data_IF_238007946800
#
_entry.id   IF_238007946800
#
_cell.length_a   1.000
_cell.length_b   1.000
_cell.length_c   1.000
_cell.angle_alpha   90.00
_cell.angle_beta   90.00
_cell.angle_gamma   90.00
#
_symmetry.space_group_name_H-M   'P 1'
#
loop_
_entity.id
_entity.type
_entity.pdbx_description
1 polymer ?
#
# COMPACT_ATOMS: atom_id res chain seq x y z
N UNK A 1 -43.83 24.80 0.34
CA UNK A 1 -43.08 24.84 1.84
C UNK A 1 -42.39 23.38 0.83
N UNK A 2 -41.26 23.39 0.20
CA UNK A 2 -40.39 22.29 -0.08
C UNK A 2 -39.65 22.23 0.69
N UNK A 3 -39.23 21.00 1.52
CA UNK A 3 -38.21 20.80 2.83
C UNK A 3 -37.23 19.81 1.34
N UNK A 4 -36.17 20.65 1.35
CA UNK A 4 -34.98 19.96 0.79
C UNK A 4 -34.54 19.28 1.66
N UNK A 5 -34.59 18.32 1.62
CA UNK A 5 -33.73 16.97 2.39
C UNK A 5 -32.47 17.04 1.57
N UNK A 6 -31.16 17.63 2.36
CA UNK A 6 -29.83 17.55 2.33
C UNK A 6 -29.82 15.85 2.27
N UNK A 7 -29.13 15.33 1.35
CA UNK A 7 -28.36 14.07 1.87
C UNK A 7 -27.11 14.60 1.91
N UNK A 8 -26.69 14.56 3.02
CA UNK A 8 -25.48 14.45 3.72
C UNK A 8 -24.60 13.47 3.02
N UNK A 9 -23.46 13.18 2.27
CA UNK A 9 -22.71 12.36 2.20
C UNK A 9 -22.12 11.74 2.69
N UNK A 10 -22.38 10.36 3.28
CA UNK A 10 -21.88 10.38 4.61
C UNK A 10 -20.17 10.12 4.03
N UNK A 11 -19.74 11.11 4.62
CA UNK A 11 -17.89 11.07 4.23
C UNK A 11 -17.10 10.09 5.17
N UNK A 12 -17.89 8.61 4.55
CA UNK A 12 -16.88 7.75 5.48
C UNK A 12 -15.42 7.38 4.15
N UNK A 13 -14.06 6.94 4.97
CA UNK A 13 -13.46 6.97 4.09
C UNK A 13 -13.32 5.55 3.30
N UNK A 14 -12.98 5.23 2.25
CA UNK A 14 -13.17 3.66 1.73
C UNK A 14 -12.28 2.79 2.03
N UNK A 15 -13.17 1.50 2.16
CA UNK A 15 -12.06 0.81 2.50
C UNK A 15 -12.07 -0.52 1.59
N UNK A 16 -11.16 -1.26 2.08
CA UNK A 16 -10.37 -2.25 0.64
C UNK A 16 -10.36 -3.34 1.43
N UNK A 17 -10.41 -4.56 0.90
CA UNK A 17 -9.82 -6.00 1.27
C UNK A 17 -9.09 -6.60 0.50
N UNK A 18 -7.54 -6.44 1.18
CA UNK A 18 -6.55 -7.15 0.65
C UNK A 18 -6.83 -8.83 0.82
N UNK A 19 -6.98 -9.93 0.66
CA UNK A 19 -6.93 -11.18 0.17
C UNK A 19 -5.79 -11.75 0.06
N UNK A 20 -5.00 -12.50 0.72
CA UNK A 20 -3.74 -12.89 0.65
C UNK A 20 -3.12 -14.16 0.82
N UNK A 21 -2.70 -14.69 0.61
CA UNK A 21 -2.67 -16.80 0.80
C UNK A 21 -2.29 -16.59 2.40
N UNK A 22 -1.72 -15.73 3.07
CA UNK A 22 -1.77 -15.93 4.42
C UNK A 22 -2.86 -14.94 5.40
N UNK A 23 -4.26 -14.99 4.93
CA UNK A 23 -5.04 -13.88 5.34
C UNK A 23 -5.67 -12.78 5.13
N UNK A 24 -6.83 -12.41 4.94
CA UNK A 24 -6.94 -11.06 4.60
C UNK A 24 -6.99 -10.11 5.69
N UNK A 25 -6.74 -8.78 5.01
CA UNK A 25 -6.04 -7.32 5.20
C UNK A 25 -6.95 -6.55 5.07
N UNK A 26 -7.83 -5.72 6.14
CA UNK A 26 -9.08 -4.55 5.60
C UNK A 26 -8.01 -3.21 5.84
N UNK A 27 -8.06 -2.64 4.92
CA UNK A 27 -7.40 -1.40 4.70
C UNK A 27 -8.23 -0.05 4.40
N UNK A 28 -8.04 0.97 5.36
CA UNK A 28 -9.28 2.46 5.48
C UNK A 28 -8.03 3.22 4.44
N UNK A 29 -8.99 3.67 3.13
CA UNK A 29 -7.85 4.64 2.54
C UNK A 29 -8.26 6.46 2.88
N UNK A 30 -7.76 7.38 2.71
CA UNK A 30 -7.52 8.33 3.06
C UNK A 30 -7.46 9.00 1.80
N UNK A 31 -8.60 9.49 0.60
CA UNK A 31 -8.40 10.00 -0.44
C UNK A 31 -8.55 11.85 -0.21
N UNK A 32 -9.04 12.37 1.15
CA UNK A 32 -8.44 13.79 1.36
C UNK A 32 -7.19 14.07 1.78
N UNK A 33 -6.28 13.13 2.17
CA UNK A 33 -4.95 13.63 2.20
C UNK A 33 -4.12 13.01 1.31
N UNK A 34 -4.71 11.79 0.49
CA UNK A 34 -3.71 11.70 -0.48
C UNK A 34 -4.47 11.28 -2.21
N UNK A 35 -4.96 12.54 -2.64
CA UNK A 35 -6.22 12.19 -3.89
C UNK A 35 -5.59 11.05 -4.97
N UNK A 36 -4.41 11.76 -5.18
CA UNK A 36 -3.30 11.10 -6.17
C UNK A 36 -3.06 9.97 -6.11
N UNK A 37 -2.91 9.68 -4.89
CA UNK A 37 -2.29 8.51 -4.39
C UNK A 37 -3.47 7.07 -4.62
N UNK A 38 -4.73 7.72 -3.76
CA UNK A 38 -5.72 6.70 -3.81
C UNK A 38 -6.29 6.36 -4.73
N UNK A 39 -6.52 7.53 -6.09
CA UNK A 39 -6.71 6.89 -6.90
C UNK A 39 -6.27 6.20 -7.88
N UNK A 40 -4.52 6.39 -7.89
CA UNK A 40 -3.94 5.76 -8.37
C UNK A 40 -4.27 4.22 -8.26
N UNK A 41 -3.77 3.91 -6.60
CA UNK A 41 -4.30 2.62 -6.51
C UNK A 41 -5.31 2.33 -6.68
N UNK A 42 -6.03 2.98 -6.50
CA UNK A 42 -7.56 2.47 -7.24
C UNK A 42 -7.57 2.11 -9.19
N UNK A 43 -7.22 2.67 -10.01
CA UNK A 43 -7.12 2.36 -10.88
C UNK A 43 -6.26 1.13 -11.24
N UNK A 44 -5.03 0.86 -10.46
CA UNK A 44 -4.63 -0.50 -10.52
C UNK A 44 -5.41 -1.34 -10.14
N UNK A 45 -6.27 -1.35 -9.28
CA UNK A 45 -7.56 -2.74 -8.14
C UNK A 45 -8.43 -2.53 -9.05
N UNK A 46 -8.79 -1.71 -9.91
CA UNK A 46 -9.83 -1.98 -10.53
C UNK A 46 -9.96 -2.93 -11.88
N UNK A 47 -8.59 -2.53 -12.77
CA UNK A 47 -7.97 -3.50 -13.46
C UNK A 47 -7.44 -4.85 -12.99
N UNK A 48 -7.37 -5.25 -11.93
CA UNK A 48 -7.44 -6.17 -11.05
C UNK A 48 -5.76 -6.75 -11.40
N UNK A 49 -4.87 -5.26 -11.60
CA UNK A 49 -3.68 -5.59 -11.39
C UNK A 49 -2.64 -6.32 -10.38
N UNK A 50 -3.70 -5.67 -8.97
CA UNK A 50 -2.81 -6.51 -7.94
C UNK A 50 -2.60 -8.28 -7.88
N UNK A 51 -3.96 -8.88 -8.39
CA UNK A 51 -4.00 -10.07 -8.65
C UNK A 51 -3.26 -10.77 -8.68
N UNK A 52 -2.62 -11.76 -8.24
CA UNK A 52 -1.22 -12.55 -8.53
C UNK A 52 -0.13 -11.94 -8.37
N UNK A 53 0.12 -10.90 -7.96
CA UNK A 53 1.25 -10.42 -7.11
C UNK A 53 1.74 -10.89 -6.07
N UNK A 54 2.98 -10.50 -5.72
CA UNK A 54 3.65 -11.43 -3.94
C UNK A 54 4.18 -9.68 -3.50
N UNK A 55 4.11 -10.47 -1.83
CA UNK A 55 4.79 -9.28 -1.35
C UNK A 55 6.55 -9.87 -1.64
N UNK A 56 7.13 -9.07 -2.13
CA UNK A 56 8.37 -9.90 -3.09
C UNK A 56 9.72 -9.43 -2.03
N UNK A 57 9.40 -8.17 -0.58
CA UNK A 57 10.61 -7.78 -0.30
C UNK A 57 9.35 -7.70 1.19
N UNK A 58 10.01 -8.26 2.19
CA UNK A 58 10.14 -8.42 3.71
C UNK A 58 10.55 -8.40 4.90
N UNK A 59 10.53 -7.51 5.49
CA UNK A 59 12.07 -7.20 6.70
C UNK A 59 10.93 -7.11 8.00
N UNK A 60 11.35 -7.87 9.06
CA UNK A 60 10.81 -7.84 10.21
C UNK A 60 11.26 -6.56 10.65
N UNK A 61 10.47 -6.02 11.42
CA UNK A 61 10.44 -4.94 12.53
C UNK A 61 10.93 -3.71 11.27
N UNK A 62 10.25 -3.34 9.99
CA UNK A 62 10.07 -2.77 9.08
C UNK A 62 9.00 -2.42 8.25
N UNK A 63 8.64 -3.51 6.99
CA UNK A 63 7.70 -3.18 6.46
C UNK A 63 7.43 -4.19 5.80
N UNK A 64 6.76 -4.72 5.28
CA UNK A 64 6.18 -5.73 3.86
C UNK A 64 6.15 -4.78 2.78
N UNK A 65 6.33 -5.25 1.50
CA UNK A 65 6.26 -4.57 0.31
C UNK A 65 5.89 -5.82 -0.67
N UNK A 66 4.84 -5.01 -1.36
CA UNK A 66 4.49 -5.61 -3.11
C UNK A 66 3.93 -5.12 -3.57
N UNK A 67 2.83 -5.86 -4.36
CA UNK A 67 2.32 -5.11 -5.40
C UNK A 67 2.40 -4.66 -6.99
N UNK A 68 3.73 -5.00 -6.86
CA UNK A 68 4.30 -5.23 -8.37
C UNK A 68 4.81 -6.45 -9.75
N UNK A 69 5.23 -7.42 -8.24
CA UNK A 69 5.74 -8.19 -9.00
C UNK A 69 5.15 -10.04 -9.18
N UNK A 70 4.73 -10.61 -10.11
CA UNK A 70 4.69 -11.48 -9.99
C UNK A 70 5.18 -12.94 -9.47
N UNK A 71 4.83 -14.10 -9.23
CA UNK A 71 5.96 -15.33 -8.23
C UNK A 71 6.89 -15.46 -9.28
N UNK A 72 7.12 -15.63 -10.02
CA UNK A 72 7.91 -15.50 -11.49
C UNK A 72 9.58 -14.45 -11.38
N UNK A 73 8.74 -13.18 -10.88
CA UNK A 73 9.90 -11.68 -10.32
C UNK A 73 9.60 -11.53 -11.56
N UNK A 74 8.97 -11.36 -12.55
CA UNK A 74 8.33 -10.37 -13.62
C UNK A 74 7.58 -9.40 -13.02
N UNK A 75 8.14 -8.05 -13.66
CA UNK A 75 7.17 -6.68 -13.21
C UNK A 75 5.95 -7.05 -14.41
N UNK A 76 4.56 -6.28 -13.88
CA UNK A 76 3.92 -6.15 -14.65
C UNK A 76 3.92 -4.67 -15.02
N UNK A 77 3.58 -4.65 -16.34
CA UNK A 77 3.55 -2.82 -17.21
C UNK A 77 2.54 -2.18 -16.63
N UNK A 78 3.60 -1.17 -15.97
CA UNK A 78 3.07 -0.02 -14.82
C UNK A 78 2.17 0.98 -15.54
N UNK A 79 1.34 2.18 -15.21
CA UNK A 79 0.84 3.23 -15.72
C UNK A 79 2.21 4.50 -15.45
N UNK A 80 2.28 5.56 -16.15
CA UNK A 80 2.79 6.66 -15.76
C UNK A 80 3.34 7.04 -13.99
N UNK A 81 4.36 7.52 -13.64
CA UNK A 81 4.40 7.79 -12.08
C UNK A 81 3.77 8.92 -11.71
N UNK A 82 3.56 8.52 -10.56
CA UNK A 82 2.85 10.64 -9.76
C UNK A 82 3.67 10.66 -9.10
N UNK A 83 2.43 12.20 -8.79
CA UNK A 83 3.17 13.16 -7.76
C UNK A 83 3.19 12.50 -6.19
N UNK A 84 4.45 12.95 -5.61
CA UNK A 84 4.73 12.29 -4.42
C UNK A 84 3.58 13.63 -3.29
N UNK A 85 2.74 12.21 -2.45
CA UNK A 85 1.89 13.26 -1.45
C UNK A 85 2.57 13.22 -0.15
N UNK A 86 3.91 12.55 0.65
CA UNK A 86 4.24 12.60 1.60
C UNK A 86 4.21 13.80 2.74
N UNK A 87 3.82 15.18 1.82
CA UNK A 87 3.95 16.54 2.35
C UNK A 87 2.34 16.31 3.06
N UNK A 88 1.69 15.49 2.74
CA UNK A 88 0.16 15.78 3.10
C UNK A 88 0.05 15.70 5.07
N UNK A 89 1.13 15.52 5.83
CA UNK A 89 0.79 15.52 7.24
C UNK A 89 1.30 14.32 8.11
N UNK A 90 0.82 12.99 6.99
CA UNK A 90 0.36 11.25 7.53
C UNK A 90 2.03 11.03 8.15
N UNK A 91 1.76 10.22 8.90
CA UNK A 91 3.63 9.77 9.33
C UNK A 91 3.55 7.98 8.96
N UNK A 92 4.34 7.33 8.81
CA UNK A 92 4.63 6.03 8.65
C UNK A 92 4.68 4.67 9.95
N UNK A 93 3.72 5.16 10.61
CA UNK A 93 3.18 4.47 11.78
C UNK A 93 3.08 2.95 11.11
N UNK A 94 3.39 2.35 12.40
CA UNK A 94 2.62 0.56 12.32
C UNK A 94 1.08 0.66 11.51
N UNK A 95 0.88 -0.09 10.72
CA UNK A 95 0.21 -0.57 10.57
C UNK A 95 -0.27 0.73 9.34
N UNK A 96 0.23 1.59 8.85
CA UNK A 96 0.23 2.38 7.55
C UNK A 96 0.65 1.73 6.33
N UNK A 97 -0.10 2.05 5.28
CA UNK A 97 0.25 1.77 3.53
C UNK A 97 0.72 2.94 3.03
N UNK A 98 1.72 2.59 2.45
CA UNK A 98 2.52 3.51 1.83
C UNK A 98 2.94 3.69 0.23
N UNK A 99 3.23 4.51 -0.72
CA UNK A 99 3.97 4.32 -1.88
C UNK A 99 5.26 3.71 -1.81
N UNK A 100 5.55 3.02 -2.40
CA UNK A 100 7.20 2.57 -2.92
C UNK A 100 7.25 3.54 -4.30
N UNK A 101 8.86 3.91 -3.90
CA UNK A 101 9.12 4.91 -4.85
C UNK A 101 10.95 4.56 -5.31
N UNK A 102 11.18 4.72 -6.33
CA UNK A 102 12.69 4.91 -6.98
C UNK A 102 13.21 6.10 -6.03
N UNK A 103 14.64 6.33 -6.33
CA UNK A 103 15.38 7.76 -5.37
C UNK A 103 14.74 8.95 -5.91
N UNK A 104 13.95 9.17 -7.58
CA UNK A 104 12.94 10.00 -7.49
C UNK A 104 12.17 10.30 -6.55
N UNK A 105 11.36 11.50 -6.62
CA UNK A 105 10.47 11.73 -5.18
C UNK A 105 9.14 11.17 -6.19
N UNK A 106 9.18 11.61 -7.42
CA UNK A 106 7.75 11.34 -8.07
C UNK A 106 7.83 10.42 -9.14
N UNK A 107 8.59 8.96 -8.58
CA UNK A 107 8.67 7.84 -9.21
C UNK A 107 7.71 6.56 -9.01
N UNK A 108 6.59 7.17 -8.48
CA UNK A 108 5.96 5.90 -7.40
C UNK A 108 5.03 5.48 -8.42
N UNK A 109 4.69 4.20 -8.72
CA UNK A 109 3.95 3.82 -9.15
C UNK A 109 2.78 2.95 -9.18
N UNK A 110 2.88 1.54 -8.93
CA UNK A 110 2.12 0.12 -8.45
C UNK A 110 2.10 0.36 -7.30
N UNK A 111 3.88 -0.31 -7.18
CA UNK A 111 4.09 -1.00 -5.38
C UNK A 111 3.55 0.10 -4.19
N UNK A 112 3.84 -0.48 -3.42
CA UNK A 112 3.06 -0.07 -1.72
C UNK A 112 3.70 -1.27 -0.71
N UNK A 113 3.85 -0.36 0.46
CA UNK A 113 4.26 -1.07 1.44
C UNK A 113 3.40 -0.96 2.75
N UNK A 114 3.55 -2.09 3.78
CA UNK A 114 2.88 -1.54 4.78
C UNK A 114 3.82 -1.75 5.96
N UNK A 115 3.93 -0.89 6.90
CA UNK A 115 4.82 -0.68 7.86
C UNK A 115 4.55 -1.66 9.18
N UNK A 116 5.25 -2.43 9.16
CA UNK A 116 4.91 -3.28 10.52
C UNK A 116 5.36 -2.43 11.80
N UNK A 117 6.06 -1.58 11.85
CA UNK A 117 6.85 -1.11 13.12
C UNK A 117 6.03 0.54 12.65
N UNK A 118 6.50 1.61 14.06
CA UNK A 118 6.67 3.10 13.03
C UNK A 118 8.28 3.70 12.77
N UNK A 119 7.98 3.82 11.78
CA UNK A 119 9.46 4.02 10.77
C UNK A 119 9.20 5.74 10.20
N UNK A 120 10.02 6.38 11.32
CA UNK A 120 9.95 8.03 11.35
C UNK A 120 10.47 8.13 10.17
N UNK A 121 11.83 7.25 9.76
CA UNK A 121 12.84 7.46 8.99
C UNK A 121 12.05 7.37 7.10
N UNK A 122 11.36 6.89 7.60
CA UNK A 122 10.37 7.13 6.08
C UNK A 122 9.10 8.51 5.71
N UNK A 123 9.58 9.28 6.93
CA UNK A 123 8.30 10.31 6.86
C UNK A 123 9.51 11.58 5.95
N UNK A 124 8.25 12.36 5.47
CA UNK A 124 8.75 13.58 4.58
C UNK A 124 9.62 14.64 5.79
N UNK A 125 10.64 14.99 5.59
CA UNK A 125 11.57 15.96 6.41
C UNK A 125 12.25 17.55 5.17
N UNK A 126 11.93 17.17 4.37
CA UNK A 126 12.23 18.61 3.20
C UNK A 126 12.24 17.93 1.92
N UNK A 127 12.75 18.47 1.17
CA UNK A 127 12.33 19.01 -0.51
C UNK A 127 13.45 18.24 -0.88
N UNK A 128 14.45 17.56 -0.45
CA UNK A 128 15.98 16.24 -0.97
C UNK A 128 14.95 15.09 -1.47
N UNK A 129 15.41 14.71 -2.41
CA UNK A 129 15.12 13.36 -2.97
C UNK A 129 14.98 11.77 -1.79
N UNK A 130 16.06 12.35 -0.90
CA UNK A 130 15.99 11.18 0.35
C UNK A 130 14.85 11.55 1.13
N UNK A 131 15.30 12.71 1.69
CA UNK A 131 14.09 13.52 2.35
C UNK A 131 13.02 13.83 2.28
N UNK A 132 12.42 13.78 0.81
CA UNK A 132 10.93 13.84 0.67
C UNK A 132 9.92 12.79 1.22
N UNK A 133 10.50 11.41 1.73
CA UNK A 133 9.80 10.55 1.93
C UNK A 133 8.78 9.84 1.15
N UNK A 134 7.75 9.11 2.14
CA UNK A 134 6.74 8.19 1.40
C UNK A 134 5.19 8.38 1.55
N UNK A 135 4.78 8.71 0.95
CA UNK A 135 3.23 9.25 0.47
C UNK A 135 2.47 7.86 1.59
N UNK A 136 2.10 8.28 2.72
CA UNK A 136 1.04 7.30 3.56
C UNK A 136 -0.03 7.96 2.95
N UNK A 137 -1.33 6.43 2.68
CA UNK A 137 -2.41 7.10 1.69
C UNK A 137 -3.55 5.95 2.65
N UNK A 138 -3.56 5.30 3.49
CA UNK A 138 -4.14 4.72 4.49
C UNK A 138 -3.66 3.95 5.35
N UNK A 139 -4.20 2.98 6.22
CA UNK A 139 -3.90 2.70 7.39
C UNK A 139 -4.78 1.05 7.57
N UNK A 140 -4.11 -0.12 7.70
CA UNK A 140 -4.89 -1.20 8.09
C UNK A 140 -5.65 -1.20 9.19
N UNK A 141 -7.10 -1.30 9.12
CA UNK A 141 -8.14 -1.36 10.35
C UNK A 141 -8.55 -2.80 10.69
N UNK A 142 -8.45 -4.25 10.03
CA UNK A 142 -8.28 -5.44 10.53
C UNK A 142 -6.91 -6.08 9.74
N UNK A 143 -6.72 -7.44 10.19
CA UNK A 143 -5.73 -7.67 9.60
C UNK A 143 -4.25 -7.42 10.28
N UNK A 144 -3.77 -7.12 11.03
CA UNK A 144 -2.67 -6.88 11.93
C UNK A 144 -1.71 -7.37 11.94
N UNK A 145 -2.53 -8.53 12.53
CA UNK A 145 -1.79 -10.36 12.69
C UNK A 145 -1.39 -10.72 11.56
N UNK A 146 -2.12 -10.65 10.52
CA UNK A 146 -1.65 -11.49 9.17
C UNK A 146 -0.45 -10.79 8.61
N UNK A 147 -0.51 -9.15 8.71
CA UNK A 147 0.76 -7.95 8.59
C UNK A 147 1.89 -9.24 9.27
N UNK A 148 2.11 -9.25 11.03
CA UNK A 148 2.75 -9.76 12.04
C UNK A 148 3.06 -10.77 11.20
N UNK A 149 2.27 -12.20 10.94
CA UNK A 149 2.58 -13.30 10.46
C UNK A 149 3.23 -13.21 9.12
N UNK A 150 3.16 -12.22 8.07
CA UNK A 150 4.20 -12.09 6.68
C UNK A 150 5.02 -11.47 7.06
N UNK A 151 5.15 -10.31 8.33
CA UNK A 151 6.78 -9.77 8.39
C UNK A 151 7.89 -10.85 9.26
N UNK A 152 6.70 -11.99 9.61
CA UNK A 152 7.75 -13.19 10.51
C UNK A 152 7.95 -14.30 9.70
N UNK A 153 8.12 -14.40 8.29
CA UNK A 153 8.04 -15.42 7.76
C UNK A 153 9.81 -15.46 6.86
N UNK A 154 10.38 -16.55 7.03
CA UNK A 154 11.79 -16.70 6.25
C UNK A 154 11.59 -16.37 4.90
N UNK A 155 12.84 -15.42 4.85
CA UNK A 155 13.39 -14.59 3.74
C UNK A 155 14.72 -15.10 3.17
N UNK A 156 14.74 -15.24 2.49
CA UNK A 156 16.23 -15.17 1.68
C UNK A 156 16.43 -14.45 0.06
N UNK A 157 17.74 -15.10 0.06
CA UNK A 157 17.93 -13.94 -1.66
C UNK A 157 17.69 -14.90 -2.71
N UNK A 158 16.56 -14.28 -3.57
CA UNK A 158 16.46 -15.48 -4.66
C UNK A 158 16.61 -14.00 -5.76
N UNK A 159 16.85 -14.76 -7.22
CA UNK A 159 16.97 -13.42 -8.25
C UNK A 159 17.49 -12.21 -7.73
N UNK A 160 18.75 -12.23 -7.26
CA UNK A 160 19.30 -11.00 -7.08
C UNK A 160 18.78 -10.36 -6.16
N UNK A 161 17.53 -10.84 -5.90
CA UNK A 161 16.90 -9.86 -4.53
C UNK A 161 17.07 -10.27 -2.81
N UNK A 162 17.29 -9.26 -2.17
CA UNK A 162 17.65 -9.82 -0.89
C UNK A 162 15.94 -9.78 -0.32
N UNK A 163 15.54 -10.30 1.31
CA UNK A 163 14.61 -10.17 1.77
C UNK A 163 13.39 -10.96 0.84
N UNK A 164 13.18 -11.74 0.11
CA UNK A 164 12.54 -12.45 -0.35
C UNK A 164 11.66 -13.53 -0.02
N UNK A 165 10.45 -13.49 0.52
CA UNK A 165 10.36 -14.93 1.00
C UNK A 165 10.07 -16.16 0.56
N UNK A 166 10.30 -16.78 1.11
CA UNK A 166 11.11 -18.38 1.10
C UNK A 166 10.07 -19.07 -0.35
N UNK A 167 8.85 -18.97 0.66
CA UNK A 167 7.58 -19.06 -0.31
C UNK A 167 7.01 -18.52 -0.64
N UNK A 168 6.14 -18.05 -1.80
CA UNK A 168 5.42 -16.60 -2.33
C UNK A 168 4.68 -16.64 -1.63
N UNK A 169 4.43 -15.47 -1.06
CA UNK A 169 3.23 -15.02 -0.67
C UNK A 169 2.17 -14.13 -1.27
N UNK A 170 1.42 -14.51 -2.26
CA UNK A 170 0.40 -13.81 -3.03
C UNK A 170 -0.48 -13.05 -2.50
N UNK A 171 -0.88 -12.05 -3.08
CA UNK A 171 -1.85 -11.07 -3.08
C UNK A 171 -3.07 -11.64 -4.05
N UNK A 172 -3.79 -12.44 -3.50
CA UNK A 172 -4.87 -12.85 -4.48
C UNK A 172 -6.12 -11.82 -4.66
N UNK A 173 -6.60 -11.14 -4.29
CA UNK A 173 -7.34 -9.68 -4.48
C UNK A 173 -7.22 -9.00 -4.03
N UNK A 174 -7.39 -7.52 -4.33
CA UNK A 174 -7.57 -6.35 -3.72
C UNK A 174 -9.23 -5.87 -4.32
N UNK A 175 -9.93 -5.18 -3.48
CA UNK A 175 -11.41 -4.80 -4.01
C UNK A 175 -11.98 -4.03 -3.12
N UNK A 176 -12.44 -3.60 -3.30
CA UNK A 176 -13.37 -2.58 -2.32
C UNK A 176 -14.27 -2.75 -1.38
N UNK A 177 -14.60 -2.65 -0.17
CA UNK A 177 -15.76 -2.88 0.84
C UNK A 177 -17.10 -2.24 -0.40
N UNK A 178 -17.63 -3.26 -0.30
CA UNK A 178 -19.33 -2.69 -0.64
C UNK A 178 -19.79 -1.91 0.72
N UNK A 179 -20.42 -0.61 0.87
CA UNK A 179 -21.02 -0.60 2.10
C UNK A 179 -22.72 -0.68 2.02
N UNK A 180 -22.89 -1.97 2.72
CA UNK A 180 -24.54 -2.60 2.85
C UNK A 180 -25.58 -1.13 3.56
#
# INVERSE_FOLDING_TARGET
MVLATTIQADNTNPKVIMKTSMGDITIELYPDKAPITVKNFFSYMDEKFYDGTIFHRVIKEFMIQGGGLTPDFRSKPVKPAIKNEATNGLKNKRGTISMARMPDKDSATCQFFINHVDNTGLDHRDNTPEGYGYAVFGKVIKGMDVVDAIASVITMTRSGRANVPREAITIISIRRVEND
#
